data_IF_856175543396
#
_entry.id   IF_856175543396
#
_cell.length_a   1.000
_cell.length_b   1.000
_cell.length_c   1.000
_cell.angle_alpha   90.00
_cell.angle_beta   90.00
_cell.angle_gamma   90.00
#
_symmetry.space_group_name_H-M   'P 1'
#
loop_
_entity.id
_entity.type
_entity.pdbx_description
1 polymer ?
#
# COMPACT_ATOMS: atom_id res chain seq x y z
N UNK A 1 -15.34 -23.22 -7.54
CA UNK A 1 -14.49 -23.40 -6.64
C UNK A 1 -13.43 -22.10 -7.12
N UNK A 2 -14.10 -20.75 -6.47
CA UNK A 2 -13.14 -19.38 -6.53
C UNK A 2 -12.14 -19.41 -5.51
N UNK A 3 -10.82 -19.77 -6.08
CA UNK A 3 -9.62 -19.77 -4.98
C UNK A 3 -9.62 -18.26 -4.67
N UNK A 4 -9.79 -17.86 -3.48
CA UNK A 4 -10.20 -16.86 -2.80
C UNK A 4 -8.60 -16.55 -2.80
N UNK A 5 -7.98 -15.82 -4.12
CA UNK A 5 -7.12 -14.59 -3.92
C UNK A 5 -7.25 -13.82 -2.58
N UNK A 6 -7.51 -13.60 -1.49
CA UNK A 6 -7.45 -13.04 -0.49
C UNK A 6 -5.44 -12.64 -0.87
N UNK A 7 -5.77 -11.69 -0.98
CA UNK A 7 -4.57 -10.65 -1.22
C UNK A 7 -3.72 -10.55 0.40
N UNK A 8 -3.40 -11.60 0.73
CA UNK A 8 -2.59 -11.41 2.22
C UNK A 8 -2.02 -9.97 2.09
N UNK A 9 -1.79 -9.12 2.48
CA UNK A 9 -0.94 -8.13 2.95
C UNK A 9 -0.46 -8.46 3.90
N UNK A 10 -0.61 -9.25 4.79
CA UNK A 10 0.23 -10.28 6.24
C UNK A 10 1.48 -10.84 5.38
N UNK A 11 1.61 -11.56 4.29
CA UNK A 11 1.90 -12.47 3.53
C UNK A 11 3.39 -11.72 3.08
N UNK A 12 2.79 -10.62 2.41
CA UNK A 12 3.40 -9.30 2.13
C UNK A 12 4.61 -8.92 3.36
N UNK A 13 3.87 -8.04 3.76
CA UNK A 13 4.60 -7.88 5.24
C UNK A 13 5.72 -8.87 5.52
N UNK A 14 5.14 -10.12 5.45
CA UNK A 14 5.81 -11.26 6.66
C UNK A 14 7.14 -11.59 5.37
N UNK A 15 7.06 -11.32 4.02
CA UNK A 15 7.93 -11.41 2.99
C UNK A 15 9.11 -9.83 3.16
N UNK A 16 8.67 -8.54 3.40
CA UNK A 16 8.91 -7.07 4.01
C UNK A 16 9.94 -7.76 5.40
N UNK A 17 9.15 -8.79 6.37
CA UNK A 17 10.02 -8.28 7.66
C UNK A 17 11.54 -9.66 7.29
N UNK A 18 11.38 -10.39 6.78
CA UNK A 18 12.38 -11.28 5.81
C UNK A 18 13.29 -10.97 4.99
N UNK A 19 13.14 -9.93 4.41
CA UNK A 19 13.41 -9.15 3.16
C UNK A 19 15.01 -8.79 3.98
N UNK A 20 15.71 -9.64 4.01
CA UNK A 20 17.31 -8.78 4.76
C UNK A 20 17.82 -6.93 4.27
N UNK A 21 17.36 -6.42 4.54
CA UNK A 21 17.43 -4.84 3.71
C UNK A 21 18.67 -4.82 3.54
N UNK A 22 19.82 -5.68 4.08
CA UNK A 22 21.35 -5.07 3.70
C UNK A 22 21.25 -6.08 1.91
N UNK A 23 20.87 -6.89 1.74
CA UNK A 23 20.72 -7.38 0.23
C UNK A 23 19.78 -6.68 -0.74
N UNK A 24 20.92 -5.93 -1.95
CA UNK A 24 19.86 -4.63 -2.55
C UNK A 24 19.24 -5.91 -3.71
N UNK A 25 18.67 -6.70 -3.37
CA UNK A 25 17.43 -7.34 -4.02
C UNK A 25 16.82 -6.79 -4.39
N UNK A 26 16.23 -6.17 -5.37
CA UNK A 26 14.81 -5.37 -5.89
C UNK A 26 13.55 -5.81 -4.81
N UNK A 27 13.01 -5.48 -3.37
CA UNK A 27 11.42 -5.89 -3.34
C UNK A 27 10.51 -6.43 -4.18
N UNK A 28 9.63 -7.53 -4.50
CA UNK A 28 8.94 -7.67 -5.46
C UNK A 28 8.46 -6.41 -5.34
N UNK A 29 8.32 -5.85 -6.95
CA UNK A 29 8.30 -4.27 -7.12
C UNK A 29 6.81 -3.84 -6.39
N UNK A 30 6.81 -2.91 -5.87
CA UNK A 30 6.13 -1.85 -5.88
C UNK A 30 4.43 -1.80 -6.48
N UNK A 31 5.10 -1.96 -7.66
CA UNK A 31 4.36 -2.18 -9.12
C UNK A 31 3.61 -3.34 -9.04
N UNK A 32 4.52 -4.77 -8.61
CA UNK A 32 3.60 -6.10 -9.11
C UNK A 32 2.52 -6.07 -7.70
N UNK A 33 2.54 -5.50 -6.38
CA UNK A 33 1.73 -5.62 -5.17
C UNK A 33 0.81 -4.81 -6.14
N UNK A 34 0.92 -3.66 -6.43
CA UNK A 34 -0.10 -2.76 -6.45
C UNK A 34 -1.13 -2.92 -7.73
N UNK A 35 -0.49 -3.60 -8.90
CA UNK A 35 -1.38 -4.26 -9.98
C UNK A 35 -1.65 -5.03 -9.29
N UNK A 36 -1.44 -6.42 -8.87
CA UNK A 36 -2.30 -7.36 -7.99
C UNK A 36 -3.68 -6.63 -7.43
N UNK A 37 -3.33 -5.50 -6.22
CA UNK A 37 -4.44 -5.07 -5.56
C UNK A 37 -5.24 -4.16 -6.26
N UNK A 38 -4.80 -3.71 -7.20
CA UNK A 38 -5.71 -2.73 -8.81
C UNK A 38 -6.74 -4.43 -9.30
N UNK A 39 -6.39 -4.93 -9.76
CA UNK A 39 -6.94 -6.09 -10.69
C UNK A 39 -7.69 -6.69 -9.58
N UNK A 40 -7.54 -7.02 -8.22
CA UNK A 40 -8.63 -7.36 -7.61
C UNK A 40 -9.48 -6.42 -6.83
N UNK A 41 -9.39 -5.20 -6.83
CA UNK A 41 -10.13 -4.01 -6.78
C UNK A 41 -11.07 -3.75 -8.19
N UNK A 42 -10.98 -3.83 -9.57
CA UNK A 42 -11.83 -4.36 -10.24
C UNK A 42 -12.35 -5.69 -11.16
N UNK A 43 -12.30 -6.48 -10.04
CA UNK A 43 -12.32 -7.96 -10.27
C UNK A 43 -14.04 -7.71 -10.18
N UNK A 44 -14.83 -7.81 -11.78
CA UNK A 44 -16.42 -7.94 -10.96
C UNK A 44 -16.92 -9.05 -10.31
N UNK A 45 -16.55 -10.15 -9.85
CA UNK A 45 -16.80 -11.27 -8.96
C UNK A 45 -17.02 -11.25 -7.81
N UNK A 46 -15.62 -9.87 -7.06
CA UNK A 46 -15.82 -9.48 -5.67
C UNK A 46 -16.81 -8.54 -4.89
N UNK A 47 -17.24 -8.99 -4.36
CA UNK A 47 -17.88 -8.12 -3.56
C UNK A 47 -17.30 -6.63 -2.99
N UNK A 48 -18.60 -5.65 -2.80
CA UNK A 48 -18.20 -4.52 -2.74
C UNK A 48 -17.10 -3.98 -1.37
N UNK A 49 -17.84 -5.07 -0.38
CA UNK A 49 -17.35 -5.22 0.99
C UNK A 49 -15.29 -5.84 0.83
N UNK A 50 -15.57 -6.80 0.05
CA UNK A 50 -13.88 -7.37 -0.40
C UNK A 50 -13.07 -5.96 -1.10
N UNK A 51 -14.11 -5.55 -2.20
CA UNK A 51 -13.20 -4.42 -2.52
C UNK A 51 -12.34 -3.42 -1.85
N UNK A 52 -13.94 -3.06 -0.70
CA UNK A 52 -13.07 -1.73 0.13
C UNK A 52 -12.53 -2.25 0.89
N UNK A 53 -12.38 -3.72 1.27
CA UNK A 53 -11.66 -4.14 2.57
C UNK A 53 -9.79 -4.12 1.81
N UNK A 54 -10.13 -4.64 0.58
CA UNK A 54 -8.81 -4.73 -0.40
C UNK A 54 -7.80 -3.57 -0.18
N UNK A 55 -8.64 -2.54 -0.29
CA UNK A 55 -8.42 -1.07 -0.92
C UNK A 55 -7.75 -0.60 0.65
N UNK A 56 -8.22 -0.99 1.88
CA UNK A 56 -7.44 -0.48 3.12
C UNK A 56 -6.34 -1.41 3.49
N UNK A 57 -6.06 -2.59 2.83
CA UNK A 57 -5.09 -3.71 3.50
C UNK A 57 -3.96 -3.15 2.10
N UNK A 58 -4.45 -2.57 0.78
CA UNK A 58 -3.35 -2.26 0.62
C UNK A 58 -2.47 -0.42 0.59
N UNK A 59 -3.24 0.19 1.20
CA UNK A 59 -2.77 1.31 1.84
C UNK A 59 -2.25 1.05 2.95
N UNK A 60 -2.87 0.47 4.25
CA UNK A 60 -2.09 0.05 5.41
C UNK A 60 -0.67 -0.47 4.86
N UNK A 61 -0.72 -1.21 3.93
CA UNK A 61 1.11 -2.23 3.61
C UNK A 61 1.82 -0.67 2.78
N UNK A 62 1.36 -0.21 2.25
CA UNK A 62 2.43 0.96 1.76
C UNK A 62 2.76 2.20 2.56
N UNK A 63 1.88 2.64 4.20
CA UNK A 63 2.12 3.53 4.93
C UNK A 63 3.14 2.70 5.69
N UNK A 64 3.03 1.12 5.79
CA UNK A 64 3.94 0.65 6.60
C UNK A 64 5.50 0.56 5.55
N UNK A 65 5.38 -0.13 4.57
CA UNK A 65 6.90 0.19 3.57
C UNK A 65 7.19 1.98 4.12
N UNK A 66 6.34 3.04 3.73
CA UNK A 66 6.92 4.25 4.28
C UNK A 66 7.40 4.44 5.55
N UNK A 67 6.78 4.17 6.46
CA UNK A 67 7.38 4.36 7.63
C UNK A 67 8.78 3.58 8.09
N UNK A 68 8.90 1.97 7.49
CA UNK A 68 10.41 1.64 7.73
C UNK A 68 11.31 2.21 6.76
N UNK A 69 10.84 3.04 6.01
CA UNK A 69 12.52 3.45 5.21
C UNK A 69 12.52 5.03 5.95
N UNK A 70 13.14 4.80 7.24
CA UNK A 70 13.77 5.70 8.36
C UNK A 70 14.88 5.36 8.83
N UNK A 71 15.21 3.91 8.06
CA UNK A 71 16.18 3.90 9.36
C UNK A 71 17.68 4.16 7.56
N UNK A 72 18.96 4.64 8.44
CA UNK A 72 19.99 4.88 7.13
C UNK A 72 20.56 3.79 6.21
N UNK A 73 20.03 2.29 6.20
CA UNK A 73 20.03 1.56 4.89
C UNK A 73 19.03 1.62 3.92
N UNK A 74 18.44 2.75 4.35
CA UNK A 74 16.73 2.91 3.65
C UNK A 74 16.84 4.04 2.44
N UNK A 75 17.39 4.72 2.44
CA UNK A 75 17.55 5.94 1.14
C UNK A 75 17.24 5.33 0.28
N UNK A 76 18.01 4.72 -0.19
CA UNK A 76 17.85 3.74 -1.50
C UNK A 76 16.77 3.54 -1.53
N UNK A 77 16.31 2.74 -0.28
CA UNK A 77 15.03 2.01 -0.76
C UNK A 77 13.88 3.12 -0.74
N UNK A 78 13.85 4.37 -0.63
CA UNK A 78 13.32 5.20 -0.54
C UNK A 78 13.05 5.71 -1.61
N UNK A 79 14.21 5.65 -2.68
CA UNK A 79 14.32 6.31 -4.14
C UNK A 79 13.54 5.30 -4.87
N UNK A 80 13.80 4.20 -4.36
CA UNK A 80 13.33 3.38 -5.14
C UNK A 80 11.85 2.92 -5.09
N UNK A 81 11.16 3.02 -4.05
CA UNK A 81 9.75 3.13 -3.94
C UNK A 81 8.86 4.36 -4.37
N UNK A 82 9.83 5.54 -4.57
CA UNK A 82 9.86 6.50 -5.22
C UNK A 82 9.74 6.43 -6.99
N UNK A 83 10.65 5.82 -7.12
CA UNK A 83 10.52 5.36 -8.73
C UNK A 83 9.20 4.49 -9.36
N UNK A 84 8.98 3.79 -8.09
CA UNK A 84 8.23 2.69 -8.54
C UNK A 84 6.78 3.43 -8.69
N UNK A 85 6.58 4.24 -7.49
CA UNK A 85 5.02 5.37 -7.54
C UNK A 85 5.53 5.72 -8.55
N UNK A 86 6.04 6.61 -9.02
CA UNK A 86 6.36 7.21 -10.25
C UNK A 86 6.26 6.57 -11.72
N UNK A 87 6.20 5.63 -11.82
CA UNK A 87 5.96 4.49 -12.45
C UNK A 87 4.61 3.88 -13.24
N UNK A 88 3.54 4.10 -12.19
CA UNK A 88 2.41 3.41 -12.19
C UNK A 88 1.73 4.25 -13.32
N UNK A 89 0.67 3.28 -13.57
CA UNK A 89 -0.05 4.30 -14.98
C UNK A 89 -0.87 4.77 -14.62
N UNK A 90 -1.65 5.87 -15.06
CA UNK A 90 -2.74 6.84 -14.26
C UNK A 90 -4.36 6.21 -14.09
N UNK A 91 -4.40 4.76 -14.50
CA UNK A 91 -5.15 3.99 -13.98
C UNK A 91 -5.43 3.33 -12.18
N UNK A 92 -3.63 2.88 -12.37
CA UNK A 92 -3.52 2.69 -10.60
C UNK A 92 -3.12 3.97 -10.08
N UNK A 93 -2.65 4.72 -10.47
CA UNK A 93 -2.46 6.02 -10.02
C UNK A 93 -4.24 6.39 -9.04
N UNK A 94 -4.84 6.52 -9.86
CA UNK A 94 -6.40 7.02 -9.51
C UNK A 94 -6.93 5.61 -8.77
N UNK A 95 -6.84 4.54 -8.64
CA UNK A 95 -6.68 3.63 -7.91
C UNK A 95 -6.22 3.48 -6.28
N UNK A 96 -5.14 4.32 -5.95
CA UNK A 96 -4.47 4.27 -4.86
C UNK A 96 -5.14 5.18 -4.43
N UNK A 97 -5.21 6.46 -4.92
CA UNK A 97 -5.76 7.45 -4.76
C UNK A 97 -7.24 7.04 -4.32
N UNK A 98 -8.50 6.43 -4.68
CA UNK A 98 -9.43 6.31 -3.83
C UNK A 98 -9.34 5.31 -2.62
N UNK A 99 -8.18 4.28 -2.62
CA UNK A 99 -8.25 3.59 -1.88
C UNK A 99 -8.04 4.29 -0.61
N UNK A 100 -6.86 5.44 -0.81
CA UNK A 100 -6.36 6.24 0.23
C UNK A 100 -7.37 6.91 0.87
N UNK A 101 -8.52 7.56 -0.16
CA UNK A 101 -9.69 7.99 0.43
C UNK A 101 -10.46 7.30 1.65
N UNK A 102 -10.74 6.05 1.11
CA UNK A 102 -11.20 4.80 1.48
C UNK A 102 -10.73 4.47 3.12
N UNK A 103 -9.58 4.50 2.90
CA UNK A 103 -8.50 3.79 4.63
C UNK A 103 -8.69 5.33 5.34
N UNK A 104 -8.78 6.13 4.86
CA UNK A 104 -9.16 7.32 5.93
C UNK A 104 -10.35 7.19 6.66
N UNK A 105 -11.52 7.14 5.70
CA UNK A 105 -12.81 7.17 6.35
C UNK A 105 -13.00 5.71 7.21
N UNK A 106 -12.31 4.92 7.07
CA UNK A 106 -12.62 4.09 8.18
C UNK A 106 -11.68 3.98 9.24
N UNK A 107 -10.57 4.76 8.94
CA UNK A 107 -9.64 4.68 10.37
C UNK A 107 -10.01 5.97 11.33
N UNK A 108 -11.09 6.74 10.38
CA UNK A 108 -11.35 8.03 10.95
C UNK A 108 -13.09 7.38 11.83
N UNK A 109 -13.73 5.96 11.28
CA UNK A 109 -14.27 5.41 12.00
C UNK A 109 -14.10 4.36 13.28
N UNK A 110 -13.06 4.09 13.24
CA UNK A 110 -12.65 3.56 13.86
C UNK A 110 -11.67 3.86 15.12
N UNK A 111 -11.09 5.31 14.93
CA UNK A 111 -10.21 5.38 15.65
C UNK A 111 -10.35 6.70 17.18
N UNK A 112 -10.22 6.88 17.70
CA UNK A 112 -10.66 8.16 18.64
C UNK A 112 -10.18 9.44 17.75
N UNK A 113 -11.10 10.54 18.34
CA UNK A 113 -9.91 11.96 18.50
C UNK A 113 -8.62 11.96 18.57
N UNK A 114 -7.90 12.02 17.85
CA UNK A 114 -6.30 12.01 18.47
C UNK A 114 -5.38 10.96 18.05
N UNK A 115 -5.83 9.77 18.21
CA UNK A 115 -4.89 9.32 17.41
C UNK A 115 -4.64 9.04 16.01
N UNK A 116 -5.51 9.66 15.30
CA UNK A 116 -4.82 10.20 13.83
C UNK A 116 -3.70 10.79 13.56
N UNK A 117 -2.68 11.19 14.78
CA UNK A 117 -1.76 12.20 13.83
C UNK A 117 -0.96 11.75 13.05
N UNK A 118 -0.20 10.50 13.48
CA UNK A 118 1.09 9.71 12.61
C UNK A 118 0.55 9.35 11.29
N UNK A 119 -0.97 8.56 10.87
CA UNK A 119 -1.13 7.80 10.01
C UNK A 119 -1.15 9.51 8.88
N UNK A 120 -1.53 10.85 9.49
CA UNK A 120 -1.29 11.99 8.71
C UNK A 120 -0.49 12.49 7.52
N UNK A 121 0.25 12.23 7.84
CA UNK A 121 2.07 12.16 7.64
C UNK A 121 2.92 11.65 6.19
N UNK A 122 2.44 10.49 6.55
CA UNK A 122 2.86 9.02 5.86
C UNK A 122 2.11 9.27 4.76
N UNK A 123 0.55 9.38 5.18
CA UNK A 123 -0.61 9.55 4.24
C UNK A 123 -0.63 10.68 2.77
N UNK A 124 0.24 11.73 3.62
CA UNK A 124 0.34 13.06 2.96
C UNK A 124 1.52 12.79 1.90
N UNK A 125 2.61 11.96 2.45
CA UNK A 125 3.63 11.44 1.62
C UNK A 125 3.08 10.88 0.41
N UNK A 126 2.40 9.88 0.95
CA UNK A 126 2.00 8.54 -0.29
C UNK A 126 1.24 9.81 -0.97
N UNK A 127 0.41 10.26 -0.77
CA UNK A 127 -0.32 11.33 -1.65
C UNK A 127 0.41 11.99 -1.96
N UNK A 128 1.52 12.79 -1.82
CA UNK A 128 2.09 13.23 -2.88
C UNK A 128 3.35 12.37 -3.96
N UNK A 129 3.61 11.46 -3.76
CA UNK A 129 4.53 10.52 -4.76
C UNK A 129 3.06 9.62 -5.43
N UNK A 130 1.84 10.09 -5.39
CA UNK A 130 0.86 9.78 -6.03
C UNK A 130 0.56 11.02 -7.15
N UNK A 131 0.91 11.89 -7.49
CA UNK A 131 0.84 13.30 -7.99
C UNK A 131 1.02 12.91 -9.50
#
# INVERSE_FOLDING_TARGET
MVENLLFDAGEYLTLLESADLETHEPFPTVLEFVSKAKDGFYDPARTIKDRDRLAVETIETLLNVLGRIDNPSSVDNYEAFKQDLGRLDPLTKSFLRAASFKAETEAIKHLAPGEYSGSSLLRSQLMSLLV
#
